data_IF_298585849731
#
_entry.id   IF_298585849731
#
_cell.length_a   1.000
_cell.length_b   1.000
_cell.length_c   1.000
_cell.angle_alpha   90.00
_cell.angle_beta   90.00
_cell.angle_gamma   90.00
#
_symmetry.space_group_name_H-M   'P 1'
#
loop_
_entity.id
_entity.type
_entity.pdbx_description
1 polymer ?
#
# COMPACT_ATOMS: atom_id res chain seq x y z
N UNK A 1 -24.08 -27.70 32.35
CA UNK A 1 -22.71 -26.78 32.72
C UNK A 1 -22.72 -25.85 31.18
N UNK A 2 -22.51 -24.97 31.25
CA UNK A 2 -22.30 -23.59 29.72
C UNK A 2 -20.80 -23.06 30.31
N UNK A 3 -19.86 -23.95 29.22
CA UNK A 3 -18.53 -23.03 29.17
C UNK A 3 -19.14 -21.39 29.05
N UNK A 4 -18.31 -20.82 29.78
CA UNK A 4 -18.45 -19.55 29.62
C UNK A 4 -17.68 -18.79 27.87
N UNK A 5 -18.54 -18.46 26.70
CA UNK A 5 -18.30 -17.69 25.52
C UNK A 5 -16.66 -16.75 25.79
N UNK A 6 -15.61 -16.95 25.56
CA UNK A 6 -14.78 -16.02 25.84
C UNK A 6 -14.99 -14.94 24.91
N UNK A 7 -14.97 -13.64 25.66
CA UNK A 7 -15.07 -12.32 25.64
C UNK A 7 -13.72 -11.92 24.79
N UNK A 8 -14.15 -11.61 23.19
CA UNK A 8 -13.08 -10.91 22.31
C UNK A 8 -12.62 -9.66 23.33
N UNK A 9 -11.83 -9.27 23.56
CA UNK A 9 -11.67 -8.01 24.30
C UNK A 9 -11.08 -7.14 22.71
N UNK A 10 -11.83 -5.96 23.29
CA UNK A 10 -11.77 -4.74 21.78
C UNK A 10 -10.39 -4.70 21.38
N UNK A 11 -10.22 -4.10 19.97
CA UNK A 11 -9.14 -3.99 19.32
C UNK A 11 -8.52 -2.68 20.19
N UNK A 12 -6.94 -2.90 20.25
CA UNK A 12 -6.42 -1.73 20.87
C UNK A 12 -6.97 -0.82 20.04
N UNK A 13 -7.18 0.44 20.21
CA UNK A 13 -7.06 2.00 19.83
C UNK A 13 -5.71 2.25 18.90
N UNK A 14 -4.12 1.73 19.29
CA UNK A 14 -3.44 2.11 18.69
C UNK A 14 -3.66 1.24 17.57
N UNK A 15 -4.06 -0.22 17.18
CA UNK A 15 -4.45 -0.89 16.13
C UNK A 15 -5.44 -0.72 14.68
N UNK A 16 -6.38 0.31 15.79
CA UNK A 16 -6.83 1.09 14.53
C UNK A 16 -6.40 2.15 14.07
N UNK A 17 -5.23 3.17 14.65
CA UNK A 17 -5.35 4.17 14.41
C UNK A 17 -3.95 4.14 13.21
N UNK A 18 -3.12 2.77 13.60
CA UNK A 18 -2.34 2.18 12.53
C UNK A 18 -2.86 1.84 11.36
N UNK A 19 -4.09 1.24 11.40
CA UNK A 19 -4.78 0.71 10.13
C UNK A 19 -5.14 2.05 9.48
N UNK A 20 -6.30 2.80 9.72
CA UNK A 20 -6.42 4.17 9.01
C UNK A 20 -5.08 4.86 8.41
N UNK A 21 -4.33 5.05 9.76
CA UNK A 21 -3.38 5.87 9.26
C UNK A 21 -2.58 5.38 7.67
N UNK A 22 -2.23 3.83 7.94
CA UNK A 22 -1.32 3.27 7.17
C UNK A 22 -2.20 3.01 5.63
N UNK A 23 -3.97 2.86 5.36
CA UNK A 23 -4.48 2.64 4.47
C UNK A 23 -4.59 4.32 4.07
N UNK A 24 -4.85 5.05 5.03
CA UNK A 24 -4.44 6.66 4.23
C UNK A 24 -2.91 6.55 3.19
N UNK A 25 -2.41 6.42 3.69
CA UNK A 25 -0.72 6.61 3.43
C UNK A 25 -1.06 5.66 1.77
N UNK A 26 -1.37 4.58 2.10
CA UNK A 26 -1.44 3.60 0.90
C UNK A 26 -2.29 4.08 -0.40
N UNK A 27 -3.54 4.86 -0.25
CA UNK A 27 -4.42 5.36 -0.80
C UNK A 27 -3.83 6.79 -1.49
N UNK A 28 -2.92 8.01 -0.76
CA UNK A 28 -1.76 8.90 -1.18
C UNK A 28 -1.34 8.51 -1.88
N UNK A 29 -0.37 7.58 -1.96
CA UNK A 29 0.07 6.51 -2.69
C UNK A 29 0.18 6.54 -3.92
N UNK A 30 -1.18 5.70 -4.08
CA UNK A 30 -2.13 5.44 -5.25
C UNK A 30 -2.05 6.57 -6.10
N UNK A 31 -2.89 7.78 -5.64
CA UNK A 31 -2.69 9.05 -6.14
C UNK A 31 -1.50 9.81 -7.09
N UNK A 32 -0.57 8.87 -6.60
CA UNK A 32 0.65 9.31 -7.15
C UNK A 32 1.02 8.66 -8.01
N UNK A 33 0.68 7.50 -8.27
CA UNK A 33 0.62 6.10 -9.65
C UNK A 33 -0.29 6.61 -10.48
N UNK A 34 -1.71 7.09 -10.33
CA UNK A 34 -2.23 7.94 -11.08
C UNK A 34 -1.61 9.15 -11.74
N UNK A 35 -0.79 9.85 -11.40
CA UNK A 35 -0.19 10.87 -11.63
C UNK A 35 1.02 11.15 -12.61
N UNK A 36 1.77 9.75 -12.00
CA UNK A 36 3.06 9.53 -13.35
C UNK A 36 2.70 9.14 -14.78
N UNK A 37 1.22 8.91 -15.13
CA UNK A 37 0.49 9.09 -16.31
C UNK A 37 0.81 10.67 -16.92
N UNK A 38 1.32 11.28 -16.74
CA UNK A 38 1.89 12.78 -16.90
C UNK A 38 2.53 12.46 -17.60
N UNK A 39 3.27 11.55 -16.66
CA UNK A 39 4.76 11.94 -17.24
C UNK A 39 6.14 10.70 -17.30
N UNK A 40 5.06 9.43 -17.41
CA UNK A 40 5.93 8.51 -17.79
C UNK A 40 4.41 7.52 -19.34
N UNK A 41 5.28 7.03 -20.02
CA UNK A 41 4.34 5.95 -20.85
C UNK A 41 2.84 5.18 -20.58
N UNK A 42 2.07 5.23 -20.72
CA UNK A 42 0.89 4.52 -20.31
C UNK A 42 1.18 2.99 -19.88
N UNK A 43 1.80 2.26 -20.75
CA UNK A 43 1.86 0.95 -20.16
C UNK A 43 2.73 0.54 -18.66
N UNK A 44 3.61 1.72 -18.13
CA UNK A 44 4.34 1.76 -17.12
C UNK A 44 3.56 2.26 -16.16
N UNK A 45 2.56 2.84 -16.68
CA UNK A 45 1.40 3.40 -15.61
C UNK A 45 0.25 1.97 -15.50
N UNK A 46 0.34 1.20 -16.40
CA UNK A 46 -0.76 0.10 -16.13
C UNK A 46 0.24 -0.73 -15.04
N UNK A 47 1.81 -1.27 -15.69
CA UNK A 47 2.27 -2.08 -14.61
C UNK A 47 2.06 -1.36 -12.73
N UNK A 48 2.37 0.23 -12.81
CA UNK A 48 2.42 0.53 -11.18
C UNK A 48 1.11 0.17 -10.36
N UNK A 49 0.03 0.33 -11.33
CA UNK A 49 -1.50 0.47 -11.04
C UNK A 49 -1.64 -1.21 -10.66
N UNK A 50 -0.88 -2.02 -11.47
CA UNK A 50 -0.99 -3.40 -11.12
C UNK A 50 -0.58 -3.85 -9.97
N UNK A 51 0.58 -3.27 -10.10
CA UNK A 51 1.45 -3.49 -8.75
C UNK A 51 1.20 -2.50 -7.34
N UNK A 52 0.68 -1.64 -7.33
CA UNK A 52 -0.54 -1.39 -6.68
C UNK A 52 -1.69 -1.93 -6.14
N UNK A 53 -2.19 -2.47 -6.64
CA UNK A 53 -3.33 -3.32 -6.69
C UNK A 53 -3.03 -4.55 -5.73
N UNK A 54 -1.98 -5.77 -6.38
CA UNK A 54 -1.23 -6.51 -5.77
C UNK A 54 -0.26 -6.23 -4.38
N UNK A 55 -0.22 -4.89 -3.85
CA UNK A 55 0.31 -4.73 -2.55
C UNK A 55 -1.02 -4.55 -1.18
N UNK A 56 -2.27 -3.55 -2.05
CA UNK A 56 -3.56 -3.65 -1.53
C UNK A 56 -3.90 -5.14 -0.82
N UNK A 57 -3.56 -5.93 -1.45
CA UNK A 57 -4.44 -7.27 -1.81
C UNK A 57 -3.70 -8.00 -0.64
N UNK A 58 -2.20 -7.55 -0.58
CA UNK A 58 -1.31 -7.82 0.36
C UNK A 58 -1.96 -7.48 1.63
N UNK A 59 -1.85 -5.95 1.80
CA UNK A 59 -1.96 -5.30 3.41
C UNK A 59 -3.13 -5.83 3.83
N UNK A 60 -4.34 -5.82 2.95
CA UNK A 60 -5.41 -6.27 3.48
C UNK A 60 -5.29 -7.81 4.00
N UNK A 61 -4.68 -8.70 3.22
CA UNK A 61 -4.62 -9.79 3.80
C UNK A 61 -3.54 -10.14 5.57
N UNK A 62 -2.36 -8.83 5.17
CA UNK A 62 -1.85 -9.17 6.69
C UNK A 62 -2.77 -8.44 7.74
N UNK A 63 -3.31 -7.76 7.46
CA UNK A 63 -4.18 -6.86 8.26
C UNK A 63 -5.37 -7.49 9.14
N UNK A 64 -5.47 -8.65 7.83
CA UNK A 64 -6.91 -9.96 8.49
C UNK A 64 -6.15 -11.41 9.19
N UNK A 65 -4.56 -11.00 9.23
CA UNK A 65 -3.70 -12.21 9.94
C UNK A 65 -3.08 -12.07 11.39
N UNK A 66 -3.51 -10.26 11.45
CA UNK A 66 -3.13 -9.68 12.57
C UNK A 66 -1.43 -9.32 12.58
N UNK A 67 -0.65 -9.28 11.48
CA UNK A 67 1.00 -9.67 11.32
C UNK A 67 1.34 -7.37 10.93
N UNK A 68 2.09 -7.52 11.91
CA UNK A 68 3.02 -6.09 12.05
C UNK A 68 3.45 -5.93 10.78
N UNK A 69 3.49 -6.61 9.41
CA UNK A 69 4.49 -6.45 8.31
C UNK A 69 2.81 -5.55 7.67
N UNK A 70 1.90 -6.02 7.76
CA UNK A 70 0.78 -4.87 6.63
C UNK A 70 1.02 -3.56 7.24
N UNK A 71 1.84 -2.50 7.92
CA UNK A 71 3.12 -1.22 8.30
C UNK A 71 3.41 -1.15 6.99
N UNK A 72 4.67 -2.52 6.72
CA UNK A 72 5.56 -2.01 5.52
C UNK A 72 4.84 -2.09 4.28
N UNK A 73 3.60 -1.84 4.20
CA UNK A 73 3.10 -2.04 2.54
C UNK A 73 3.12 -0.49 2.30
N UNK A 74 2.63 -0.09 2.55
CA UNK A 74 2.74 1.40 2.36
C UNK A 74 4.54 2.42 1.98
N UNK A 75 4.99 1.95 2.85
CA UNK A 75 6.38 1.96 2.30
C UNK A 75 7.26 1.49 1.69
N UNK A 76 6.78 -0.18 1.10
CA UNK A 76 7.01 -0.79 -0.35
C UNK A 76 6.47 0.04 -1.59
N UNK A 77 4.88 0.38 -1.22
CA UNK A 77 4.36 0.98 -2.51
C UNK A 77 5.00 2.42 -2.93
N UNK A 78 5.43 2.94 -1.70
CA UNK A 78 6.05 4.91 -1.90
C UNK A 78 7.60 4.19 -2.30
N UNK A 79 8.65 3.57 -1.93
CA UNK A 79 9.97 2.59 -2.58
C UNK A 79 9.59 2.84 -3.85
N UNK A 80 8.95 1.42 -4.86
CA UNK A 80 8.90 1.59 -5.28
C UNK A 80 8.10 2.56 -6.71
N UNK A 81 7.18 3.05 -5.72
CA UNK A 81 6.92 4.57 -7.24
C UNK A 81 8.19 5.21 -6.69
N UNK A 82 8.91 6.11 -6.02
CA UNK A 82 10.39 6.54 -6.36
C UNK A 82 11.12 5.85 -6.62
N UNK A 83 11.42 4.94 -6.93
CA UNK A 83 12.23 3.95 -7.61
C UNK A 83 11.55 3.93 -9.34
N UNK A 84 10.38 3.69 -9.47
CA UNK A 84 9.67 3.78 -10.84
C UNK A 84 10.33 5.00 -11.82
N UNK A 85 9.87 5.98 -10.99
CA UNK A 85 10.36 7.67 -11.18
C UNK A 85 12.03 8.04 -11.65
N UNK A 86 12.38 7.45 -10.50
CA UNK A 86 13.97 7.51 -10.55
C UNK A 86 14.46 6.74 -11.97
N UNK A 87 14.27 5.16 -12.13
CA UNK A 87 14.93 4.78 -13.20
C UNK A 87 14.38 4.60 -14.51
N UNK A 88 12.95 5.60 -14.73
CA UNK A 88 12.59 6.27 -15.67
C UNK A 88 12.83 7.44 -16.38
N UNK A 89 12.95 8.33 -15.37
CA UNK A 89 14.06 9.58 -15.95
C UNK A 89 15.51 9.17 -16.49
N UNK A 90 15.61 8.32 -15.67
CA UNK A 90 18.04 7.93 -15.56
C UNK A 90 17.74 6.98 -17.17
N UNK A 91 16.96 6.21 -17.12
CA UNK A 91 17.21 5.14 -18.38
C UNK A 91 16.40 4.73 -19.58
N UNK A 92 15.44 5.30 -19.50
CA UNK A 92 13.70 5.55 -20.18
C UNK A 92 13.18 6.64 -20.54
N UNK A 93 14.06 7.33 -20.06
CA UNK A 93 13.62 8.98 -20.76
C UNK A 93 12.73 9.94 -20.68
N UNK A 94 12.03 9.09 -19.68
CA UNK A 94 10.63 9.62 -18.99
C UNK A 94 11.05 10.81 -18.75
N UNK A 95 9.86 12.02 -18.84
CA UNK A 95 10.24 13.16 -18.43
C UNK A 95 9.55 13.77 -17.31
N UNK A 96 10.42 13.76 -16.23
CA UNK A 96 9.67 13.78 -14.61
C UNK A 96 8.73 15.49 -14.65
#
# INVERSE_FOLDING_TARGET
>A
MTTPRPIKAPHPVGFVVAVVAGTAAHLGVGFFYLLTGLVAPTWAVVVLILWWVVLTAVGGRLIRSHSPLGLLVPLVAAASWWAAITLGSRYLGWVA
#
